data_IF_592684373878
#
_entry.id   IF_592684373878
#
_cell.length_a   1.000
_cell.length_b   1.000
_cell.length_c   1.000
_cell.angle_alpha   90.00
_cell.angle_beta   90.00
_cell.angle_gamma   90.00
#
_symmetry.space_group_name_H-M   'P 1'
#
loop_
_entity.id
_entity.type
_entity.pdbx_description
1 polymer ?
#
# COMPACT_ATOMS: atom_id res chain seq x y z
N UNK A 1 1.39 -5.18 10.69
CA UNK A 1 1.53 -4.96 9.48
C UNK A 1 3.25 -5.36 8.34
N UNK A 2 3.92 -5.76 9.52
CA UNK A 2 5.19 -5.79 8.52
C UNK A 2 5.44 -6.75 8.05
N UNK A 3 4.89 -7.86 8.20
CA UNK A 3 5.02 -9.26 7.54
C UNK A 3 4.66 -9.40 6.38
N UNK A 4 3.51 -8.20 5.84
CA UNK A 4 3.17 -8.92 4.64
C UNK A 4 4.30 -7.99 3.18
N UNK A 5 5.40 -7.27 3.93
CA UNK A 5 6.09 -6.92 3.01
C UNK A 5 7.32 -7.43 3.07
N UNK A 6 8.33 -7.04 1.80
CA UNK A 6 9.51 -7.69 1.43
C UNK A 6 10.51 -6.91 2.57
N UNK A 7 11.71 -7.77 2.76
CA UNK A 7 12.88 -7.14 3.69
C UNK A 7 13.35 -5.58 2.98
N UNK A 8 13.34 -5.60 1.80
CA UNK A 8 13.94 -4.37 0.79
C UNK A 8 12.28 -3.61 0.42
N UNK A 9 11.51 -3.71 1.23
CA UNK A 9 9.99 -3.05 0.65
C UNK A 9 10.82 -1.23 0.64
N UNK A 10 9.13 -0.72 0.00
CA UNK A 10 9.35 0.63 -0.34
C UNK A 10 7.98 1.30 -0.46
N UNK A 11 7.31 2.23 0.55
CA UNK A 11 6.48 2.93 0.53
C UNK A 11 7.32 4.36 -0.65
N UNK A 12 6.10 5.02 -1.41
CA UNK A 12 6.56 6.28 -1.77
C UNK A 12 5.39 6.77 -2.07
N UNK A 13 5.02 7.09 -0.80
CA UNK A 13 3.87 8.43 -0.47
C UNK A 13 4.18 9.66 -1.01
N UNK A 14 2.63 10.53 -1.24
CA UNK A 14 3.19 11.83 -1.60
C UNK A 14 3.71 12.69 -0.55
N UNK A 15 4.26 13.74 -1.17
CA UNK A 15 4.62 14.99 -0.04
C UNK A 15 5.98 14.51 0.70
N UNK A 16 6.46 12.69 0.52
CA UNK A 16 7.29 12.32 1.64
C UNK A 16 8.79 11.88 0.93
N UNK A 17 9.89 11.72 1.25
CA UNK A 17 10.86 10.81 0.56
C UNK A 17 10.68 9.34 0.85
N UNK A 18 11.30 8.83 0.40
CA UNK A 18 11.19 6.78 -0.10
C UNK A 18 10.94 6.87 1.92
N UNK A 19 10.24 5.85 2.08
CA UNK A 19 9.91 4.84 3.58
C UNK A 19 10.53 3.43 2.99
N UNK A 20 11.51 3.23 3.75
CA UNK A 20 12.57 1.81 3.42
C UNK A 20 12.00 0.97 4.99
N UNK A 21 12.06 -0.06 4.44
CA UNK A 21 12.12 -1.21 5.48
C UNK A 21 11.15 -1.54 6.11
N UNK A 22 10.93 -2.71 6.67
CA UNK A 22 9.64 -3.47 7.68
C UNK A 22 8.69 -2.30 8.56
N UNK A 23 10.19 -1.90 9.22
CA UNK A 23 9.84 -1.27 10.86
C UNK A 23 9.58 0.18 10.37
N UNK A 24 9.98 0.98 9.48
CA UNK A 24 9.61 2.17 8.73
C UNK A 24 8.26 2.27 8.12
N UNK A 25 7.71 1.29 7.51
CA UNK A 25 6.81 0.82 6.65
C UNK A 25 5.53 0.51 7.85
N UNK A 26 5.52 -0.03 8.82
CA UNK A 26 4.89 -0.06 9.73
C UNK A 26 4.44 0.96 10.66
N UNK A 27 5.69 1.12 10.90
CA UNK A 27 5.31 2.58 12.10
C UNK A 27 4.54 4.02 10.92
N UNK A 28 4.67 3.90 9.54
CA UNK A 28 3.87 4.67 8.69
C UNK A 28 2.53 4.68 8.62
N UNK A 29 1.91 2.93 8.60
CA UNK A 29 0.97 2.57 8.59
C UNK A 29 0.10 3.01 10.22
N UNK A 30 0.63 2.83 11.40
CA UNK A 30 0.69 2.93 12.74
C UNK A 30 -0.12 4.02 12.55
N UNK A 31 0.60 5.34 12.09
CA UNK A 31 0.34 6.81 12.13
C UNK A 31 -0.94 7.07 10.94
N UNK A 32 -1.09 6.12 10.17
CA UNK A 32 -2.33 6.23 9.04
C UNK A 32 -3.42 5.78 10.07
N UNK A 33 -3.47 4.80 10.83
CA UNK A 33 -4.25 4.94 12.09
C UNK A 33 -4.71 5.80 13.08
N UNK A 34 -3.54 6.13 13.65
CA UNK A 34 -3.76 7.10 14.57
C UNK A 34 -4.20 7.93 14.51
N UNK A 35 -4.34 8.77 12.63
CA UNK A 35 -5.21 9.64 12.07
C UNK A 35 -6.52 9.40 11.44
N UNK A 36 -6.86 8.24 12.17
CA UNK A 36 -8.48 7.49 11.93
C UNK A 36 -8.82 6.62 10.75
N UNK A 37 -7.48 6.46 9.86
CA UNK A 37 -8.06 5.28 9.10
C UNK A 37 -8.40 4.12 9.90
N UNK A 38 -9.69 3.77 9.96
CA UNK A 38 -10.20 2.33 10.31
C UNK A 38 -9.94 1.48 8.92
N UNK A 39 -10.05 1.39 7.95
CA UNK A 39 -10.31 0.31 6.71
C UNK A 39 -9.76 0.55 5.46
N UNK A 40 -9.04 0.04 4.95
CA UNK A 40 -8.80 0.07 3.10
C UNK A 40 -9.34 -0.54 2.63
N UNK A 41 -10.71 -0.35 1.66
CA UNK A 41 -10.48 -1.40 0.37
C UNK A 41 -10.05 -1.50 -0.70
N UNK A 42 -9.52 -2.27 -1.21
CA UNK A 42 -8.59 -2.26 -2.61
C UNK A 42 -9.77 -2.90 -3.40
N UNK A 43 -9.65 -2.39 -4.96
CA UNK A 43 -10.50 -2.94 -5.31
C UNK A 43 -9.41 -2.84 -7.03
N UNK A 44 -8.93 -4.43 -7.37
CA UNK A 44 -7.63 -5.25 -8.07
C UNK A 44 -8.51 -5.21 -9.30
N UNK A 45 -7.89 -3.93 -10.63
CA UNK A 45 -8.29 -3.58 -11.78
C UNK A 45 -6.93 -4.57 -12.50
N UNK A 46 -6.19 -4.90 -12.08
CA UNK A 46 -4.82 -5.71 -13.18
C UNK A 46 -4.08 -6.29 -11.96
N UNK A 47 -3.64 -7.63 -12.39
CA UNK A 47 -2.85 -8.40 -12.11
C UNK A 47 -1.74 -9.17 -13.01
N UNK A 48 -0.43 -8.78 -12.91
CA UNK A 48 0.35 -9.57 -13.97
C UNK A 48 1.70 -9.98 -13.31
N UNK A 49 1.54 -11.43 -13.47
CA UNK A 49 2.57 -12.00 -13.18
C UNK A 49 4.22 -12.47 -14.26
N UNK A 50 4.92 -12.06 -13.25
CA UNK A 50 6.38 -12.23 -13.72
C UNK A 50 7.30 -12.97 -13.36
N UNK A 51 7.46 -14.22 -13.62
CA UNK A 51 7.84 -15.52 -12.24
C UNK A 51 7.76 -15.15 -11.50
N UNK A 52 9.34 -14.71 -10.44
CA UNK A 52 8.54 -14.67 -8.82
C UNK A 52 8.67 -13.17 -8.52
N UNK A 53 7.66 -11.95 -9.22
CA UNK A 53 7.41 -10.59 -9.40
C UNK A 53 6.35 -10.45 -10.27
N UNK A 54 5.27 -9.93 -9.94
CA UNK A 54 3.73 -9.28 -9.94
C UNK A 54 4.02 -7.93 -10.12
N UNK A 55 3.04 -7.33 -10.91
CA UNK A 55 2.82 -5.89 -10.88
C UNK A 55 1.09 -6.06 -10.74
N UNK A 56 0.60 -5.32 -9.72
CA UNK A 56 -0.95 -5.04 -9.60
C UNK A 56 -1.18 -3.27 -10.02
N UNK A 57 -2.42 -3.39 -10.44
CA UNK A 57 -3.29 -2.04 -10.50
C UNK A 57 -4.15 -1.60 -9.64
N UNK A 58 -4.74 -0.80 -8.95
CA UNK A 58 -5.75 -0.99 -7.92
C UNK A 58 -6.57 0.31 -7.97
N UNK A 59 -7.49 0.29 -8.02
CA UNK A 59 -8.55 1.51 -6.72
C UNK A 59 -8.27 0.96 -4.96
N UNK A 60 -7.83 2.33 -4.56
CA UNK A 60 -8.19 1.91 -3.04
C UNK A 60 -9.43 3.54 -2.67
N UNK A 61 -10.54 2.82 -1.59
CA UNK A 61 -10.90 3.51 -0.79
C UNK A 61 -10.73 3.43 0.71
N UNK A 62 -10.06 5.18 1.26
CA UNK A 62 -10.07 4.44 2.92
C UNK A 62 -11.29 5.34 3.52
N UNK A 63 -11.41 4.31 5.00
CA UNK A 63 -12.47 4.74 5.98
C UNK A 63 -12.17 5.03 7.06
N UNK A 64 -12.95 6.09 7.72
CA UNK A 64 -12.66 6.07 9.25
C UNK A 64 -13.39 5.11 9.88
N UNK A 65 -13.76 5.54 11.26
CA UNK A 65 -14.00 4.41 12.54
C UNK A 65 -15.94 4.24 11.85
N UNK A 66 -16.31 5.26 11.43
CA UNK A 66 -17.95 5.59 11.22
C UNK A 66 -18.46 4.92 9.83
N UNK A 67 -17.41 4.17 9.09
CA UNK A 67 -17.14 3.98 7.63
C UNK A 67 -17.71 5.15 6.96
N UNK A 68 -17.38 6.40 6.97
CA UNK A 68 -17.03 7.45 6.32
C UNK A 68 -16.19 7.50 5.31
N UNK A 69 -16.11 8.17 4.30
CA UNK A 69 -15.02 7.97 3.21
C UNK A 69 -13.98 8.99 3.24
N UNK A 70 -12.66 8.75 3.89
CA UNK A 70 -11.79 9.89 3.97
C UNK A 70 -11.08 10.17 2.49
N UNK A 71 -10.38 9.31 1.97
CA UNK A 71 -10.10 9.28 0.38
C UNK A 71 -10.22 8.03 -0.36
N UNK A 72 -10.29 8.72 -1.60
CA UNK A 72 -9.97 7.87 -2.87
C UNK A 72 -9.17 8.09 -4.20
N UNK A 73 -8.90 6.76 -4.54
CA UNK A 73 -7.22 7.10 -5.45
C UNK A 73 -7.29 5.71 -6.12
N UNK A 74 -5.70 6.04 -6.27
CA UNK A 74 -5.01 4.32 -7.61
C UNK A 74 -4.22 4.46 -6.84
N UNK A 75 -3.54 3.46 -7.54
CA UNK A 75 -2.10 2.64 -7.05
C UNK A 75 -1.33 1.85 -7.90
N UNK A 76 -0.24 1.32 -8.16
CA UNK A 76 0.59 0.57 -8.63
C UNK A 76 1.38 0.10 -7.09
N UNK A 77 1.46 -1.45 -7.72
CA UNK A 77 1.98 -2.46 -6.20
C UNK A 77 2.82 -3.35 -6.83
N UNK A 78 4.00 -3.82 -6.75
CA UNK A 78 5.41 -4.32 -7.01
C UNK A 78 5.12 -5.50 -6.22
N UNK A 79 5.02 -6.78 -6.45
CA UNK A 79 5.45 -8.20 -5.24
C UNK A 79 5.88 -9.00 -5.85
N UNK A 80 6.85 -9.30 -4.83
CA UNK A 80 8.08 -10.51 -5.19
C UNK A 80 7.30 -11.38 -4.16
N UNK A 81 7.48 -12.51 -4.99
CA UNK A 81 7.60 -14.22 -4.04
C UNK A 81 9.14 -14.12 -3.58
N UNK A 82 8.90 -14.72 -2.43
CA UNK A 82 10.49 -14.93 -1.32
C UNK A 82 10.69 -16.09 -1.05
N UNK A 83 9.65 -17.19 -2.19
CA UNK A 83 9.95 -18.78 -1.82
C UNK A 83 9.13 -19.11 -1.03
N UNK A 84 8.19 -18.55 0.04
CA UNK A 84 7.42 -18.84 0.80
C UNK A 84 6.09 -18.18 0.55
N UNK A 85 6.09 -16.85 0.28
CA UNK A 85 4.59 -16.38 0.46
C UNK A 85 5.11 -14.88 -0.56
N UNK A 86 4.08 -13.98 -1.84
CA UNK A 86 4.11 -12.98 -2.20
C UNK A 86 4.18 -11.75 -1.17
N UNK A 87 5.02 -11.02 -1.25
CA UNK A 87 5.31 -9.68 -0.54
C UNK A 87 5.38 -8.77 -1.11
N UNK A 88 4.98 -7.45 -0.60
CA UNK A 88 4.60 -6.44 -0.79
C UNK A 88 6.22 -5.71 -1.13
N UNK A 89 6.50 -5.17 -2.39
CA UNK A 89 7.84 -4.94 -2.60
C UNK A 89 8.28 -3.26 -3.06
N UNK A 90 7.47 -2.62 -3.69
CA UNK A 90 7.09 -1.11 -4.07
C UNK A 90 6.07 -0.98 -3.74
N UNK A 91 5.35 0.06 -3.06
CA UNK A 91 4.01 0.07 -3.21
C UNK A 91 3.95 2.18 -3.31
N UNK A 92 3.13 2.71 -4.18
CA UNK A 92 3.41 3.87 -4.72
C UNK A 92 1.09 4.22 -5.02
N UNK A 93 1.06 5.52 -4.20
CA UNK A 93 -0.56 5.51 -4.86
C UNK A 93 -0.66 7.20 -4.89
N UNK A 94 -1.94 7.33 -5.21
CA UNK A 94 -1.92 8.83 -5.41
C UNK A 94 -3.35 9.16 -4.82
N UNK A 95 -3.80 9.90 -4.32
CA UNK A 95 -5.25 10.12 -4.26
C UNK A 95 -5.91 10.78 -5.98
N UNK A 96 -7.59 10.37 -5.66
CA UNK A 96 -7.84 11.40 -6.94
C UNK A 96 -8.70 12.29 -6.38
N UNK A 97 -8.70 13.54 -5.11
CA UNK A 97 -9.04 13.95 -5.11
C UNK A 97 -7.58 14.93 -5.08
N UNK A 98 -8.00 15.85 -5.98
CA UNK A 98 -7.01 17.04 -6.54
C UNK A 98 -7.35 17.76 -5.06
N UNK A 99 -5.71 18.44 -5.18
CA UNK A 99 -5.58 19.77 -3.77
C UNK A 99 -6.55 20.87 -4.73
#
# INVERSE_FOLDING_TARGET
MAGFYSDNAMLLPAGSDFIQGRQAIEAYWQEAVDMGISRIKIDLMELEQHGDSATEVSRYTMFDAEESILDQGKGIMIWKYDGNAWKMHRDIWTSNSAY
#
